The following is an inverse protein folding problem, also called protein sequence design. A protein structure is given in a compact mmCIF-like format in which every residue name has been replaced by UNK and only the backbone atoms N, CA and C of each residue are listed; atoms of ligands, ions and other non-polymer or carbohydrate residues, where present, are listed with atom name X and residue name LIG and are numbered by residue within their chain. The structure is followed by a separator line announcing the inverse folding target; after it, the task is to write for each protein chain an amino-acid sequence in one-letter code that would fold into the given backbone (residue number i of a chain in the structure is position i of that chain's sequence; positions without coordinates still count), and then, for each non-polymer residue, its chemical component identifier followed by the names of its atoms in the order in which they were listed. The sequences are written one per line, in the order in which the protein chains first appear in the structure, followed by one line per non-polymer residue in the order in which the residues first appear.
data_IF_733627498905
#
_entry.id   IF_733627498905
#
_cell.length_a   1.000
_cell.length_b   1.000
_cell.length_c   1.000
_cell.angle_alpha   90.00
_cell.angle_beta   90.00
_cell.angle_gamma   90.00
#
_symmetry.space_group_name_H-M   'P 1'
#
loop_
_entity.id
_entity.type
_entity.pdbx_description
1 polymer ?
#
# COMPACT_ATOMS: atom_id res chain seq x y z
N UNK A 1 37.58 -19.35 -3.84
CA UNK A 1 36.10 -19.89 -4.02
C UNK A 1 34.97 -18.28 -3.45
N UNK A 2 35.42 -17.64 -2.54
CA UNK A 2 34.70 -16.53 -1.80
C UNK A 2 34.52 -15.27 -3.40
N UNK A 3 35.71 -15.40 -4.24
CA UNK A 3 35.94 -13.94 -5.22
C UNK A 3 34.64 -14.32 -6.39
N UNK A 4 34.54 -16.18 -6.58
CA UNK A 4 33.88 -16.36 -7.99
C UNK A 4 32.15 -15.74 -7.33
N UNK A 5 32.06 -16.45 -5.78
CA UNK A 5 30.43 -15.80 -5.06
C UNK A 5 30.32 -14.15 -5.28
N UNK A 6 31.39 -13.74 -5.41
CA UNK A 6 31.27 -11.72 -5.61
C UNK A 6 31.23 -11.44 -6.50
N UNK A 7 32.34 -12.51 -7.81
CA UNK A 7 31.83 -11.64 -9.35
C UNK A 7 30.46 -12.23 -9.63
N UNK A 8 29.77 -13.46 -9.60
CA UNK A 8 28.44 -13.82 -9.52
C UNK A 8 27.44 -12.94 -8.95
N UNK A 9 27.29 -12.54 -7.69
CA UNK A 9 26.68 -11.34 -6.92
C UNK A 9 26.61 -10.23 -8.08
N UNK A 10 28.05 -9.87 -8.56
CA UNK A 10 28.41 -8.23 -8.51
C UNK A 10 27.56 -8.48 -10.24
N UNK A 11 27.64 -9.48 -10.99
CA UNK A 11 26.91 -9.89 -12.27
C UNK A 11 25.63 -9.66 -12.30
N UNK A 12 25.18 -10.14 -11.32
CA UNK A 12 23.74 -10.38 -10.91
C UNK A 12 23.20 -9.10 -10.42
N UNK A 13 23.71 -8.16 -9.98
CA UNK A 13 23.43 -6.97 -9.23
C UNK A 13 23.26 -5.95 -11.01
N UNK A 14 24.96 -5.98 -11.43
CA UNK A 14 24.83 -5.69 -12.80
C UNK A 14 23.87 -5.45 -14.02
N UNK A 15 23.06 -7.04 -13.61
CA UNK A 15 21.59 -7.65 -14.60
C UNK A 15 20.87 -7.23 -14.37
N UNK A 16 20.89 -7.26 -13.31
CA UNK A 16 18.92 -6.77 -12.04
C UNK A 16 19.07 -4.84 -12.56
N UNK A 17 20.49 -4.09 -12.83
CA UNK A 17 20.45 -2.90 -12.77
C UNK A 17 20.37 -2.44 -14.70
N UNK A 18 21.11 -3.33 -15.18
CA UNK A 18 20.78 -3.14 -16.58
C UNK A 18 19.70 -3.32 -16.91
N UNK A 19 19.48 -4.63 -17.08
CA UNK A 19 17.96 -4.93 -17.10
C UNK A 19 16.88 -3.74 -16.92
N UNK A 20 16.62 -3.06 -18.00
CA UNK A 20 15.46 -1.86 -17.52
C UNK A 20 14.06 -2.84 -16.83
N UNK A 21 14.28 -3.71 -15.62
CA UNK A 21 13.10 -3.85 -15.02
C UNK A 21 12.42 -3.10 -14.59
N UNK A 22 11.65 -2.59 -15.68
CA UNK A 22 10.52 -1.35 -15.92
C UNK A 22 9.58 -2.07 -15.38
N UNK A 23 9.45 -2.11 -13.84
CA UNK A 23 8.43 -1.64 -13.08
C UNK A 23 7.61 -0.32 -13.26
N UNK A 24 7.78 -0.17 -15.34
CA UNK A 24 6.58 0.40 -15.91
C UNK A 24 5.22 0.20 -14.89
N UNK A 25 5.18 1.02 -13.87
CA UNK A 25 3.70 1.45 -13.35
C UNK A 25 3.45 2.80 -14.50
N UNK A 26 3.04 2.58 -15.65
CA UNK A 26 2.33 3.02 -16.49
C UNK A 26 0.77 3.52 -16.40
N UNK A 27 0.75 4.73 -15.25
CA UNK A 27 -0.01 5.10 -15.07
C UNK A 27 -0.34 6.33 -15.65
N UNK A 28 -0.48 6.60 -16.91
CA UNK A 28 0.31 7.63 -18.06
C UNK A 28 -1.23 8.95 -17.58
N UNK A 29 -1.92 8.39 -16.65
CA UNK A 29 -2.69 9.36 -16.42
C UNK A 29 -2.68 9.74 -14.49
N UNK A 30 -2.29 11.10 -13.92
CA UNK A 30 -2.31 11.21 -12.89
C UNK A 30 -3.60 10.28 -11.67
N UNK A 31 -2.91 9.55 -10.96
CA UNK A 31 -4.16 7.95 -10.70
C UNK A 31 -4.72 8.25 -9.68
N UNK A 32 -5.15 7.13 -8.95
CA UNK A 32 -5.56 7.80 -7.93
C UNK A 32 -5.29 8.07 -6.76
N UNK A 33 -3.85 8.47 -6.81
CA UNK A 33 -2.61 8.70 -5.76
C UNK A 33 -2.24 10.11 -6.57
N UNK A 34 -2.69 10.82 -7.46
CA UNK A 34 -2.06 11.79 -8.37
C UNK A 34 -0.50 11.89 -8.67
N UNK A 35 0.25 12.71 -8.51
CA UNK A 35 1.69 12.08 -8.19
C UNK A 35 2.36 11.11 -7.43
N UNK A 36 1.84 10.77 -6.23
CA UNK A 36 2.64 9.42 -5.56
C UNK A 36 2.18 8.19 -6.29
N UNK A 37 3.45 7.83 -6.63
CA UNK A 37 3.62 5.94 -7.02
C UNK A 37 2.48 5.46 -5.69
N UNK A 38 1.71 5.18 -6.56
CA UNK A 38 0.73 3.79 -5.19
C UNK A 38 2.00 2.94 -5.10
N UNK A 39 2.65 2.20 -4.79
CA UNK A 39 3.68 1.43 -4.33
C UNK A 39 4.18 2.85 -3.22
N UNK A 40 4.72 3.69 -3.23
CA UNK A 40 5.02 4.57 -2.29
C UNK A 40 4.06 5.13 -0.97
N UNK A 41 2.96 4.74 -1.55
CA UNK A 41 1.71 5.26 -0.52
C UNK A 41 1.43 4.07 -0.22
N UNK A 42 1.19 2.46 -0.32
CA UNK A 42 1.27 1.09 0.01
C UNK A 42 2.42 1.17 1.15
N UNK A 43 3.59 1.60 0.85
CA UNK A 43 4.97 1.47 2.27
C UNK A 43 4.53 1.86 2.54
N UNK A 44 4.22 3.52 2.41
CA UNK A 44 3.80 4.16 3.86
C UNK A 44 2.37 4.19 4.50
N UNK A 45 1.84 2.57 4.05
CA UNK A 45 1.00 1.97 4.96
C UNK A 45 1.13 0.81 6.10
N UNK A 46 2.69 0.32 5.51
CA UNK A 46 3.28 -0.58 6.06
C UNK A 46 2.80 -0.98 8.02
N UNK A 47 2.85 0.03 8.44
CA UNK A 47 2.07 0.00 10.27
C UNK A 47 0.64 -0.71 9.93
N UNK A 48 0.05 -0.16 8.74
CA UNK A 48 -1.69 -0.90 8.93
C UNK A 48 -1.03 -2.63 8.61
N UNK A 49 -0.43 -3.32 8.18
CA UNK A 49 -0.19 -4.47 7.02
C UNK A 49 -1.18 -5.63 7.88
N UNK A 50 -0.76 -5.95 9.86
CA UNK A 50 -1.63 -6.78 10.62
C UNK A 50 -2.62 -6.51 10.73
N UNK A 51 -3.10 -5.01 10.76
CA UNK A 51 -4.39 -4.39 11.24
C UNK A 51 -5.30 -4.68 10.05
N UNK A 52 -4.85 -4.43 8.70
CA UNK A 52 -5.42 -4.37 7.37
C UNK A 52 -5.80 -6.22 6.84
N UNK A 53 -5.10 -6.84 7.67
CA UNK A 53 -5.34 -8.67 7.39
C UNK A 53 -6.20 -9.05 8.51
N UNK A 54 -6.03 -8.63 9.56
CA UNK A 54 -6.90 -9.06 10.93
C UNK A 54 -7.90 -8.08 11.50
N UNK A 55 -9.05 -8.37 11.67
CA UNK A 55 -10.01 -7.59 12.51
C UNK A 55 -10.08 -7.38 13.78
N UNK A 56 -9.30 -8.36 14.38
CA UNK A 56 -8.98 -8.36 15.75
C UNK A 56 -7.61 -7.63 16.43
N UNK A 57 -6.97 -7.91 15.33
CA UNK A 57 -5.49 -7.49 15.48
C UNK A 57 -5.62 -5.78 16.59
N UNK A 58 -4.66 -4.71 17.35
CA UNK A 58 -4.69 -3.89 17.42
C UNK A 58 -4.29 -2.84 16.60
N UNK A 59 -4.67 -1.82 16.17
CA UNK A 59 -4.38 -0.39 15.37
C UNK A 59 -2.97 0.31 15.70
N UNK A 60 -2.06 0.00 15.41
CA UNK A 60 -0.98 1.16 15.65
C UNK A 60 -1.34 2.31 15.69
N UNK A 61 -0.92 3.31 16.69
CA UNK A 61 -1.24 4.94 16.73
C UNK A 61 -0.38 5.31 15.09
N UNK A 62 0.68 5.01 14.86
CA UNK A 62 1.06 5.29 13.41
C UNK A 62 0.22 4.98 11.94
N UNK A 63 -0.29 3.79 12.04
CA UNK A 63 -1.29 3.36 10.93
C UNK A 63 -2.06 4.48 11.14
N UNK A 64 -3.25 4.53 12.33
CA UNK A 64 -4.19 5.79 12.04
C UNK A 64 -3.70 7.42 11.78
N UNK A 65 -2.45 7.47 12.08
CA UNK A 65 -1.76 8.83 11.82
C UNK A 65 -1.75 8.91 9.81
N UNK A 66 -1.45 7.92 9.38
CA UNK A 66 -1.10 7.84 8.44
C UNK A 66 -2.22 7.43 7.51
N UNK A 67 -3.16 6.72 7.91
CA UNK A 67 -4.92 6.73 7.31
C UNK A 67 -5.56 8.07 7.72
N UNK A 68 -5.47 8.70 8.53
CA UNK A 68 -6.10 9.61 8.12
C UNK A 68 -5.64 11.08 7.61
N UNK A 69 -3.83 11.27 7.56
CA UNK A 69 -3.53 12.04 6.52
C UNK A 69 -4.39 11.95 5.23
N UNK A 70 -3.73 10.30 4.82
CA UNK A 70 -4.33 9.75 3.42
C UNK A 70 -5.87 10.15 3.48
N UNK A 71 -6.66 9.77 4.20
CA UNK A 71 -8.10 10.65 3.57
C UNK A 71 -8.55 11.91 3.79
N UNK A 72 -7.60 12.98 4.39
CA UNK A 72 -7.56 13.94 4.26
C UNK A 72 -6.90 14.93 2.62
N UNK A 73 -5.97 13.96 2.53
CA UNK A 73 -5.41 14.26 1.33
C UNK A 73 -5.18 13.56 -0.18
N UNK A 74 -5.28 12.45 0.01
CA UNK A 74 -6.05 11.61 -1.22
C UNK A 74 -7.07 10.49 -0.85
N UNK A 75 -8.33 10.33 -0.44
CA UNK A 75 -8.88 9.40 -0.03
C UNK A 75 -9.57 8.22 -1.35
N UNK A 76 -9.33 8.57 -2.26
CA UNK A 76 -8.90 7.79 -3.52
C UNK A 76 -7.88 6.92 -3.48
N UNK A 77 -6.67 7.37 -3.17
CA UNK A 77 -5.78 7.03 -3.16
C UNK A 77 -5.43 5.40 -1.88
N UNK A 78 -5.95 6.04 -1.08
CA UNK A 78 -6.22 4.74 0.10
C UNK A 78 -6.75 3.58 -0.59
N UNK A 79 -7.94 4.11 -1.12
CA UNK A 79 -9.03 2.49 -1.64
C UNK A 79 -8.06 1.81 -2.54
N UNK A 80 -7.51 2.56 -3.40
CA UNK A 80 -6.65 1.70 -4.53
C UNK A 80 -5.27 1.54 -4.08
N UNK A 81 -4.72 1.52 -2.87
CA UNK A 81 -3.63 0.81 -2.16
C UNK A 81 -4.32 0.00 -1.69
N UNK A 82 -5.45 -0.56 -0.89
CA UNK A 82 -5.98 -1.11 -0.26
C UNK A 82 -6.57 -2.02 -1.58
N UNK A 83 -7.12 -1.83 -2.61
CA UNK A 83 -7.06 -2.99 -3.64
C UNK A 83 -5.85 -3.18 -4.35
N UNK A 84 -4.78 -3.07 -4.38
CA UNK A 84 -3.91 -2.88 -5.21
C UNK A 84 -3.23 -4.91 -4.45
N UNK A 85 -2.90 -5.20 -5.93
CA UNK A 85 -2.30 -6.77 -5.92
C UNK A 85 -1.16 -7.02 -5.19
N UNK A 86 -0.44 -5.67 -5.25
CA UNK A 86 0.98 -5.47 -3.52
C UNK A 86 0.64 -5.38 -2.30
N UNK A 87 -0.76 -5.33 -2.16
CA UNK A 87 -1.54 -5.25 -0.60
C UNK A 87 -1.96 -6.39 -0.58
N UNK A 88 -2.40 -7.53 -1.25
CA UNK A 88 -3.23 -8.51 -1.28
C UNK A 88 -2.19 -9.40 -1.13
N UNK A 89 -1.05 -9.24 -1.64
CA UNK A 89 -0.14 -10.27 -1.86
C UNK A 89 0.69 -10.45 -0.08
N UNK A 90 0.45 -8.93 0.34
CA UNK A 90 1.19 -8.76 1.67
C UNK A 90 0.22 -9.10 2.68
N UNK A 91 -0.93 -9.79 2.19
CA UNK A 91 -2.25 -10.32 3.88
C UNK A 91 -2.99 -9.28 3.87
N UNK A 92 -2.95 -8.16 3.24
CA UNK A 92 -4.27 -7.30 3.29
C UNK A 92 -5.28 -8.09 3.08
N UNK A 93 -6.72 -8.13 3.35
CA UNK A 93 -7.64 -7.96 3.16
C UNK A 93 -8.49 -7.01 2.92
N UNK A 94 -9.10 -6.57 1.67
CA UNK A 94 -9.88 -5.15 1.60
C UNK A 94 -11.02 -4.76 2.21
N UNK A 95 -11.77 -6.56 3.17
CA UNK A 95 -13.13 -6.17 3.72
C UNK A 95 -12.77 -5.68 5.21
N UNK A 96 -11.10 -6.13 5.37
CA UNK A 96 -10.93 -5.30 6.81
C UNK A 96 -10.30 -4.44 6.52
N UNK A 97 -9.69 -4.05 5.58
CA UNK A 97 -8.73 -2.93 5.62
C UNK A 97 -9.65 -1.27 5.79
N UNK A 98 -10.90 -1.51 4.98
CA UNK A 98 -11.67 -0.26 4.53
C UNK A 98 -12.54 -0.19 6.07
N UNK A 99 -11.86 -1.00 7.06
CA UNK A 99 -12.46 -0.78 8.41
C UNK A 99 -11.65 -0.23 9.45
N UNK A 100 -10.27 0.09 8.99
CA UNK A 100 -9.25 0.41 9.76
C UNK A 100 -9.84 1.97 10.12
N UNK A 101 -9.99 3.20 9.18
CA UNK A 101 -10.72 4.51 9.78
C UNK A 101 -11.32 4.36 10.88
N UNK A 102 -12.81 3.02 11.34
CA UNK A 102 -13.55 2.98 11.92
C UNK A 102 -12.97 2.71 13.39
N UNK A 103 -12.01 1.96 13.16
CA UNK A 103 -11.24 1.53 14.11
C UNK A 103 -10.46 2.43 15.11
N UNK A 104 -10.03 3.30 14.23
CA UNK A 104 -8.85 4.38 14.60
C UNK A 104 -9.80 5.16 15.07
N UNK A 105 -11.13 5.07 15.15
CA UNK A 105 -11.80 6.67 15.46
C UNK A 105 -11.87 7.86 14.64
N UNK A 106 -11.33 7.48 13.60
CA UNK A 106 -11.40 8.80 12.34
C UNK A 106 -12.94 9.86 11.74
N UNK A 107 -12.97 10.65 12.65
CA UNK A 107 -14.45 11.30 12.42
C UNK A 107 -14.70 11.36 10.99
N UNK A 108 -13.93 11.93 10.15
CA UNK A 108 -13.74 12.70 8.83
C UNK A 108 -13.74 11.17 7.58
N UNK A 109 -13.98 10.15 8.21
CA UNK A 109 -13.96 8.64 7.34
C UNK A 109 -14.40 8.87 6.18
N UNK A 110 -14.59 8.56 4.69
CA UNK A 110 -15.48 8.35 4.05
C UNK A 110 -16.82 7.48 3.66
N UNK A 111 -17.55 7.84 5.12
CA UNK A 111 -18.88 6.58 5.14
C UNK A 111 -19.64 6.17 4.18
N UNK A 112 -20.46 5.29 3.62
CA UNK A 112 -20.75 5.08 2.33
C UNK A 112 -20.15 5.36 0.78
N UNK A 113 -18.69 5.72 1.10
CA UNK A 113 -18.07 5.43 -0.43
C UNK A 113 -18.10 4.62 -0.50
N UNK A 114 -17.74 3.73 -1.94
CA UNK A 114 -17.29 2.98 -2.76
C UNK A 114 -16.39 2.80 -3.30
N UNK A 115 -15.19 1.68 -2.32
CA UNK A 115 -14.06 1.24 -2.52
C UNK A 115 -14.36 -0.13 -3.21
N UNK A 116 -14.05 -0.08 -5.11
CA UNK A 116 -14.47 -1.34 -5.73
C UNK A 116 -15.45 -1.84 -5.66
N UNK A 117 -15.58 -3.18 -4.97
CA UNK A 117 -16.81 -3.76 -4.41
C UNK A 117 -17.26 -3.88 -3.15
N UNK A 118 -16.67 -2.81 -2.31
CA UNK A 118 -16.75 -2.55 -1.08
C UNK A 118 -17.51 -1.44 -0.10
N UNK A 119 -17.77 -1.16 0.48
CA UNK A 119 -18.68 -0.13 1.01
C UNK A 119 -17.97 0.66 2.36
N UNK A 120 -17.48 1.74 2.99
CA UNK A 120 -16.67 2.44 3.93
C UNK A 120 -18.00 2.17 5.33
N UNK A 121 -17.55 1.84 6.33
CA UNK A 121 -18.63 1.43 7.15
C UNK A 121 -18.18 2.75 7.94
#
# INVERSE_FOLDING_TARGET
MASKAYFLFAHMIVYLLATKTLITNVNAAGGPCGKTPIQSAALSLSPCLTAGGNAKAKVPPMCCTKVNALINTAPKCLCAVLLSPLAIKAGIKPAIAISIPKRCNIKRRPVGKKCGRYIVP
#
